data_IF_910918750890
#
_entry.id   IF_910918750890
#
_cell.length_a   1.000
_cell.length_b   1.000
_cell.length_c   1.000
_cell.angle_alpha   90.00
_cell.angle_beta   90.00
_cell.angle_gamma   90.00
#
_symmetry.space_group_name_H-M   'P 1'
#
loop_
_entity.id
_entity.type
_entity.pdbx_description
1 polymer ?
#
# COMPACT_ATOMS: atom_id res chain seq x y z
N UNK A 1 -22.23 16.50 8.50
CA UNK A 1 -21.48 16.10 7.00
C UNK A 1 -21.84 15.32 6.67
N UNK A 2 -22.88 14.92 5.73
CA UNK A 2 -22.85 13.71 4.92
C UNK A 2 -21.57 13.14 4.10
N UNK A 3 -21.18 11.79 4.30
CA UNK A 3 -19.69 11.41 3.49
C UNK A 3 -20.57 10.98 2.36
N UNK A 4 -19.57 11.78 1.32
CA UNK A 4 -19.98 11.58 -0.76
C UNK A 4 -19.51 9.72 -0.52
N UNK A 5 -20.62 8.92 -1.13
CA UNK A 5 -20.90 7.45 -0.96
C UNK A 5 -19.28 7.35 -1.79
N UNK A 6 -18.89 7.76 -3.36
CA UNK A 6 -17.82 7.52 -3.66
C UNK A 6 -16.32 7.48 -2.80
N UNK A 7 -16.32 8.78 -1.92
CA UNK A 7 -15.30 8.84 -1.00
C UNK A 7 -15.15 7.83 -0.14
N UNK A 8 -16.28 7.33 0.67
CA UNK A 8 -16.40 5.89 1.43
C UNK A 8 -15.67 4.81 1.08
N UNK A 9 -16.31 4.38 -0.04
CA UNK A 9 -16.07 3.16 -0.84
C UNK A 9 -14.40 3.51 -1.30
N UNK A 10 -13.77 4.74 -1.90
CA UNK A 10 -11.98 4.93 -1.96
C UNK A 10 -11.51 4.96 -0.96
N UNK A 11 -11.97 5.18 0.31
CA UNK A 11 -11.10 5.15 1.56
C UNK A 11 -11.39 3.53 2.28
N UNK A 12 -12.41 2.87 2.02
CA UNK A 12 -12.68 1.38 1.90
C UNK A 12 -11.42 0.55 1.55
N UNK A 13 -11.72 1.04 0.09
CA UNK A 13 -10.41 0.40 -1.20
C UNK A 13 -9.07 0.50 -0.26
N UNK A 14 -8.43 1.43 -0.08
CA UNK A 14 -7.52 1.84 0.48
C UNK A 14 -6.90 1.12 1.52
N UNK A 15 -7.93 1.15 2.73
CA UNK A 15 -7.95 0.06 3.80
C UNK A 15 -7.85 -0.98 3.60
N UNK A 16 -8.43 -2.05 3.03
CA UNK A 16 -8.26 -3.19 2.55
C UNK A 16 -7.15 -3.47 2.02
N UNK A 17 -6.62 -2.78 0.77
CA UNK A 17 -5.12 -3.15 0.45
C UNK A 17 -4.01 -2.98 0.96
N UNK A 18 -4.41 -1.92 1.98
CA UNK A 18 -2.90 -1.02 2.68
C UNK A 18 -3.01 -2.43 3.75
N UNK A 19 -4.16 -3.00 4.00
CA UNK A 19 -4.49 -4.31 5.41
C UNK A 19 -3.23 -5.06 4.77
N UNK A 20 -4.17 -5.66 3.88
CA UNK A 20 -3.29 -6.28 3.04
C UNK A 20 -1.56 -6.83 2.87
N UNK A 21 -1.34 -5.66 1.99
CA UNK A 21 0.09 -5.66 1.82
C UNK A 21 0.45 -5.25 3.12
N UNK A 22 0.38 -4.94 4.35
CA UNK A 22 0.71 -4.36 5.39
C UNK A 22 1.11 -5.73 6.19
N UNK A 23 0.05 -6.79 6.02
CA UNK A 23 0.24 -8.36 6.46
C UNK A 23 1.24 -9.25 5.68
N UNK A 24 1.02 -8.58 5.06
CA UNK A 24 2.72 -9.86 4.38
C UNK A 24 4.23 -8.92 4.09
N UNK A 25 3.96 -7.43 3.60
CA UNK A 25 5.17 -6.77 3.85
C UNK A 25 5.88 -6.29 5.02
N UNK A 26 5.21 -5.93 6.15
CA UNK A 26 5.49 -5.45 6.92
C UNK A 26 6.07 -3.67 6.92
N UNK A 27 5.62 -3.08 5.39
CA UNK A 27 5.80 -1.62 5.38
C UNK A 27 5.49 -0.86 6.02
N UNK A 28 6.00 0.28 6.33
CA UNK A 28 5.90 1.37 7.13
C UNK A 28 4.79 2.16 6.28
N UNK A 29 3.90 2.67 7.05
CA UNK A 29 2.62 3.77 6.37
C UNK A 29 3.65 4.50 5.26
N UNK A 30 4.38 5.21 5.55
CA UNK A 30 5.37 6.16 4.75
C UNK A 30 5.46 5.83 3.24
N UNK A 31 5.60 4.26 3.07
CA UNK A 31 6.13 4.07 1.98
C UNK A 31 4.80 4.02 1.33
N UNK A 32 3.93 3.19 1.63
CA UNK A 32 2.33 3.49 0.97
C UNK A 32 1.87 4.74 0.34
N UNK A 33 1.66 5.56 1.45
CA UNK A 33 1.37 7.36 1.12
C UNK A 33 2.21 7.96 0.36
N UNK A 34 3.52 7.08 -0.25
CA UNK A 34 4.47 7.76 -1.12
C UNK A 34 4.27 7.28 -2.80
N UNK A 35 3.76 6.02 -2.40
CA UNK A 35 3.49 5.17 -3.90
C UNK A 35 2.76 6.07 -5.01
N UNK A 36 3.44 6.24 -6.37
CA UNK A 36 3.13 7.11 -7.23
C UNK A 36 2.31 6.19 -8.71
N UNK A 37 1.55 6.81 -9.12
CA UNK A 37 0.64 5.74 -10.26
C UNK A 37 2.04 5.94 -11.19
N UNK A 38 3.05 6.20 -11.74
CA UNK A 38 4.23 5.91 -11.82
C UNK A 38 4.80 4.64 -12.08
N UNK A 39 4.92 4.89 -10.47
CA UNK A 39 5.78 3.24 -9.85
C UNK A 39 4.99 2.33 -10.40
N UNK A 40 3.85 2.42 -10.16
CA UNK A 40 3.05 1.07 -10.56
C UNK A 40 2.80 1.04 -12.20
N UNK A 41 2.78 1.65 -13.20
CA UNK A 41 2.84 1.47 -14.45
C UNK A 41 4.44 1.38 -14.74
N UNK A 42 5.21 1.48 -14.07
CA UNK A 42 6.64 0.94 -14.27
C UNK A 42 6.69 -0.59 -14.45
N UNK A 43 5.95 -0.92 -13.06
CA UNK A 43 6.03 -2.52 -12.74
C UNK A 43 5.83 -3.17 -13.82
N UNK A 44 4.55 -2.54 -14.73
CA UNK A 44 4.06 -3.13 -15.91
C UNK A 44 4.81 -3.57 -16.78
N UNK A 45 5.73 -2.56 -16.75
CA UNK A 45 7.05 -2.62 -17.91
C UNK A 45 7.92 -3.48 -17.64
N UNK A 46 8.35 -3.68 -16.34
CA UNK A 46 9.07 -4.82 -16.03
C UNK A 46 8.85 -6.23 -16.01
N UNK A 47 7.07 -6.26 -15.77
CA UNK A 47 6.90 -7.55 -15.62
C UNK A 47 7.79 -8.87 -16.59
N UNK A 48 7.61 -9.91 -15.95
CA UNK A 48 7.95 -11.07 -16.28
C UNK A 48 6.96 -12.31 -15.51
N UNK A 49 6.84 -13.05 -17.04
CA UNK A 49 6.24 -14.63 -16.40
C UNK A 49 4.44 -14.35 -15.25
N UNK A 50 4.28 -12.89 -15.13
CA UNK A 50 2.64 -12.46 -14.42
C UNK A 50 3.23 -11.97 -12.91
N UNK A 51 4.88 -12.05 -13.04
CA UNK A 51 5.24 -11.32 -11.75
C UNK A 51 5.68 -9.87 -11.96
N UNK A 52 5.34 -8.72 -11.01
CA UNK A 52 5.21 -7.66 -11.05
C UNK A 52 6.05 -7.26 -9.32
N UNK A 53 7.13 -6.36 -9.93
CA UNK A 53 7.97 -5.70 -8.62
C UNK A 53 7.88 -4.42 -9.00
N UNK A 54 6.98 -3.77 -8.01
CA UNK A 54 6.76 -2.19 -7.98
C UNK A 54 8.11 -1.73 -6.69
N UNK A 55 8.86 -0.71 -7.25
CA UNK A 55 9.52 0.07 -6.49
C UNK A 55 9.41 0.95 -6.14
N UNK A 56 9.15 1.64 -4.43
CA UNK A 56 9.13 2.69 -3.99
C UNK A 56 9.78 3.31 -3.11
N UNK A 57 10.48 4.00 -4.44
CA UNK A 57 11.70 4.87 -4.55
C UNK A 57 11.64 6.69 -3.45
N UNK A 58 10.37 6.77 -3.22
CA UNK A 58 10.03 8.13 -2.44
C UNK A 58 9.95 8.30 -1.56
N UNK A 59 10.67 7.59 0.07
CA UNK A 59 10.63 7.60 1.51
C UNK A 59 11.98 7.87 2.29
N UNK A 60 11.42 8.42 3.52
CA UNK A 60 12.69 9.03 4.00
C UNK A 60 13.84 7.95 4.40
N UNK A 61 13.95 6.73 4.18
CA UNK A 61 15.17 5.58 4.17
C UNK A 61 15.72 4.85 2.92
N UNK A 62 14.93 5.71 1.62
CA UNK A 62 15.71 4.66 0.45
C UNK A 62 17.29 5.01 0.31
N UNK A 63 17.83 6.87 0.90
CA UNK A 63 19.20 6.23 0.52
C UNK A 63 20.19 5.80 1.84
N UNK A 64 19.37 4.89 2.55
CA UNK A 64 19.56 3.96 3.93
C UNK A 64 19.50 2.28 3.37
N UNK A 65 18.59 2.47 2.67
CA UNK A 65 17.80 0.82 2.83
C UNK A 65 17.67 0.63 1.56
N UNK A 66 17.77 1.36 0.24
CA UNK A 66 17.38 0.88 -1.60
C UNK A 66 15.64 1.27 -1.14
N UNK A 67 15.04 0.71 -2.36
CA UNK A 67 13.71 0.77 -2.87
C UNK A 67 12.63 0.17 -1.90
N UNK A 68 11.93 0.08 -1.52
CA UNK A 68 10.68 -0.57 -0.88
C UNK A 68 10.05 -1.22 -1.91
N UNK A 69 10.26 -2.27 -1.84
CA UNK A 69 9.50 -3.38 -2.87
C UNK A 69 8.28 -4.25 -2.93
N UNK A 70 7.17 -3.82 -3.59
CA UNK A 70 6.14 -4.98 -3.52
C UNK A 70 5.80 -5.75 -4.55
N UNK A 71 6.12 -7.25 -4.53
CA UNK A 71 6.01 -8.57 -5.31
C UNK A 71 4.45 -8.71 -5.53
N UNK A 72 4.09 -8.58 -6.82
CA UNK A 72 2.81 -8.41 -7.12
C UNK A 72 2.01 -10.11 -7.83
N UNK A 73 1.47 -10.55 -7.67
CA UNK A 73 1.10 -11.71 -9.09
C UNK A 73 0.38 -10.93 -9.41
N UNK A 74 -0.11 -12.02 -10.89
CA UNK A 74 -1.28 -11.06 -11.78
C UNK A 74 -2.42 -10.63 -10.93
N UNK A 75 -3.40 -11.15 -10.57
CA UNK A 75 -4.59 -11.15 -9.65
C UNK A 75 -4.22 -9.62 -8.98
N UNK A 76 -3.16 -9.62 -8.25
CA UNK A 76 -3.05 -8.43 -7.23
C UNK A 76 -2.94 -7.10 -7.94
N UNK A 77 -1.64 -7.44 -8.73
CA UNK A 77 -1.63 -6.03 -10.11
C UNK A 77 -2.67 -5.69 -10.91
N UNK A 78 -3.99 -6.57 -10.73
CA UNK A 78 -5.23 -6.36 -11.81
C UNK A 78 -5.86 -5.46 -10.92
N UNK A 79 -5.75 -5.68 -9.46
CA UNK A 79 -7.10 -4.64 -8.85
C UNK A 79 -6.29 -3.15 -8.90
N UNK A 80 -4.40 -3.23 -9.07
CA UNK A 80 -4.10 -1.84 -9.29
C UNK A 80 -4.73 -1.33 -10.56
N UNK A 81 -4.58 -1.82 -11.84
CA UNK A 81 -5.16 -1.57 -12.96
C UNK A 81 -6.19 -1.14 -13.00
N UNK A 82 -7.60 -2.09 -12.65
CA UNK A 82 -8.40 -1.92 -12.40
C UNK A 82 -9.12 -0.54 -11.31
N UNK A 83 -8.18 0.07 -10.62
CA UNK A 83 -8.29 1.34 -9.43
C UNK A 83 -7.97 2.18 -10.47
N UNK A 84 -6.73 2.15 -11.02
CA UNK A 84 -6.15 3.55 -11.83
C UNK A 84 -7.48 4.02 -12.91
N UNK A 85 -7.88 2.40 -13.65
CA UNK A 85 -9.20 2.57 -15.20
C UNK A 85 -9.86 3.81 -14.21
N UNK A 86 -10.66 3.67 -13.28
CA UNK A 86 -11.40 4.32 -12.83
C UNK A 86 -11.11 5.87 -11.93
N UNK A 87 -9.58 5.69 -12.07
CA UNK A 87 -8.95 7.17 -10.48
C UNK A 87 -10.17 8.22 -11.27
N UNK A 88 -9.94 8.48 -12.57
CA UNK A 88 -10.56 9.99 -13.09
C UNK A 88 -12.05 10.56 -12.51
N UNK A 89 -12.70 9.48 -12.49
CA UNK A 89 -14.17 9.75 -11.94
C UNK A 89 -13.96 10.27 -10.69
N UNK A 90 -12.99 9.95 -9.55
CA UNK A 90 -13.17 10.33 -8.08
C UNK A 90 -12.41 11.80 -8.02
N UNK A 91 -12.75 12.09 -7.14
CA UNK A 91 -12.35 13.59 -6.75
C UNK A 91 -10.86 13.46 -6.66
N UNK A 92 -10.03 14.59 -7.17
CA UNK A 92 -8.60 14.60 -6.89
C UNK A 92 -7.82 13.34 -7.58
N UNK A 93 -8.48 12.60 -8.58
CA UNK A 93 -7.62 11.29 -9.17
C UNK A 93 -7.32 12.03 -10.41
N UNK A 94 -7.55 12.71 -11.08
CA UNK A 94 -6.77 13.56 -12.63
C UNK A 94 -5.49 14.26 -11.88
N UNK A 95 -5.54 14.60 -11.34
CA UNK A 95 -4.52 16.22 -10.88
C UNK A 95 -3.26 15.30 -10.17
N UNK A 96 -3.18 14.08 -9.51
CA UNK A 96 -2.65 13.89 -8.69
C UNK A 96 -1.45 12.39 -9.18
N UNK A 97 -0.43 12.52 -8.87
CA UNK A 97 1.34 11.58 -8.81
C UNK A 97 0.86 10.45 -8.20
N UNK A 98 0.08 10.44 -7.03
CA UNK A 98 0.09 9.60 -5.92
C UNK A 98 -0.94 8.60 -6.53
N UNK A 99 -0.62 6.95 -5.85
CA UNK A 99 -1.67 5.62 -6.32
C UNK A 99 -2.71 6.17 -4.91
N UNK A 100 -2.53 6.44 -3.50
CA UNK A 100 -3.24 7.05 -2.64
C UNK A 100 -3.66 8.07 -2.91
N UNK A 101 -4.28 8.79 -3.01
CA UNK A 101 -4.51 10.09 -3.18
C UNK A 101 -5.37 10.74 -2.52
N UNK A 102 -5.87 12.00 -1.90
CA UNK A 102 -7.15 12.98 -1.76
C UNK A 102 -7.76 13.59 -2.54
N UNK A 103 -8.74 14.36 -2.29
CA UNK A 103 -9.47 15.68 -3.37
C UNK A 103 -8.22 16.59 -3.78
N UNK A 104 -7.14 17.02 -2.54
CA UNK A 104 -6.50 17.84 -2.94
C UNK A 104 -5.57 17.11 -3.74
N UNK A 105 -4.51 17.90 -4.35
CA UNK A 105 -2.85 17.03 -4.98
C UNK A 105 -1.49 16.41 -3.99
N UNK A 106 -1.90 15.73 -3.21
CA UNK A 106 -1.38 15.04 -2.26
C UNK A 106 -1.33 13.99 -1.94
N UNK A 107 -0.23 13.04 -1.34
CA UNK A 107 -0.45 11.81 -0.71
C UNK A 107 -1.73 11.63 0.40
N UNK A 108 -2.44 10.37 0.79
CA UNK A 108 -3.22 10.39 1.71
C UNK A 108 -2.60 10.15 3.03
N UNK A 109 -2.35 10.87 3.59
CA UNK A 109 -1.51 10.75 4.95
C UNK A 109 -2.75 10.01 5.87
N UNK A 110 -4.03 9.75 5.93
CA UNK A 110 -4.97 9.04 6.73
C UNK A 110 -4.92 7.77 6.34
N UNK A 111 -4.18 6.61 5.55
CA UNK A 111 -3.93 5.45 6.01
C UNK A 111 -4.19 4.66 7.01
N UNK A 112 -3.42 5.31 7.75
CA UNK A 112 -3.29 4.28 9.32
C UNK A 112 -5.06 4.64 9.69
N UNK A 113 -5.87 5.77 9.63
CA UNK A 113 -7.02 5.61 9.83
C UNK A 113 -8.36 4.34 9.09
N UNK A 114 -7.70 4.82 7.52
CA UNK A 114 -8.05 3.43 6.28
C UNK A 114 -8.25 1.87 6.74
N UNK A 115 -7.01 1.96 7.30
CA UNK A 115 -6.25 0.48 7.57
C UNK A 115 -6.80 0.17 8.58
N UNK A 116 -7.15 0.69 9.89
CA UNK A 116 -8.31 0.31 11.09
C UNK A 116 -9.29 0.63 10.99
N UNK A 117 -10.07 1.07 9.92
CA UNK A 117 -11.76 0.98 9.62
C UNK A 117 -11.79 0.01 8.70
N UNK A 118 -11.05 -0.62 7.88
CA UNK A 118 -11.00 -1.64 7.64
C UNK A 118 -10.63 -3.19 8.05
N UNK A 119 -9.88 -3.11 9.29
CA UNK A 119 -9.40 -3.91 10.16
C UNK A 119 -10.93 -4.11 10.95
N UNK A 120 -11.58 -3.31 11.36
CA UNK A 120 -12.70 -3.20 12.12
C UNK A 120 -13.79 -4.24 11.57
N UNK A 121 -14.04 -3.45 10.02
CA UNK A 121 -14.59 -4.13 9.20
C UNK A 121 -15.20 -5.21 8.79
N UNK A 122 -13.53 -6.18 8.97
CA UNK A 122 -13.30 -7.32 8.65
C UNK A 122 -13.72 -8.32 9.76
N UNK A 123 -14.20 -7.70 11.67
CA UNK A 123 -14.40 -8.11 12.24
C UNK A 123 -13.37 -8.45 13.06
N UNK A 124 -12.17 -8.37 12.96
CA UNK A 124 -10.43 -8.80 13.14
C UNK A 124 -10.90 -7.49 14.84
N UNK A 125 -10.22 -8.33 15.52
CA UNK A 125 -10.38 -7.53 17.22
C UNK A 125 -9.16 -6.17 17.27
N UNK A 126 -9.51 -5.41 18.39
CA UNK A 126 -7.87 -4.03 18.32
C UNK A 126 -7.62 -3.37 17.41
N UNK A 127 -7.18 -2.45 17.40
CA UNK A 127 -7.06 -1.38 16.43
C UNK A 127 -5.38 -1.12 15.94
N UNK A 128 -5.13 -2.21 15.62
CA UNK A 128 -3.69 -2.19 15.05
C UNK A 128 -3.20 -1.32 14.13
N UNK A 129 -1.45 -1.00 14.05
CA UNK A 129 -0.99 -0.13 13.36
C UNK A 129 -0.40 -0.80 12.26
N UNK A 130 0.65 0.47 11.39
CA UNK A 130 1.07 -0.03 10.60
C UNK A 130 2.36 -0.87 11.12
N UNK A 131 2.56 0.10 12.46
CA UNK A 131 3.88 -0.64 13.22
C UNK A 131 4.15 -1.50 13.74
N UNK A 132 2.57 -1.96 14.23
CA UNK A 132 2.28 -3.28 14.67
C UNK A 132 2.74 -4.37 14.12
N UNK A 133 2.09 -3.82 12.69
CA UNK A 133 1.37 -5.00 11.58
C UNK A 133 3.45 -5.33 11.37
N UNK A 134 4.53 -4.23 11.53
CA UNK A 134 5.54 -4.22 10.80
C UNK A 134 6.91 -4.97 12.11
N UNK A 135 6.24 -4.76 12.83
CA UNK A 135 6.69 -5.35 14.05
C UNK A 135 6.64 -6.59 14.42
N UNK A 136 5.39 -7.38 14.39
CA UNK A 136 4.65 -8.86 13.93
C UNK A 136 5.40 -9.22 13.18
N UNK A 137 5.45 -9.14 12.08
CA UNK A 137 6.01 -9.28 10.78
C UNK A 137 7.73 -9.44 11.08
N UNK A 138 8.57 -8.45 11.35
CA UNK A 138 9.69 -8.55 11.81
C UNK A 138 9.89 -9.80 13.00
N UNK A 139 8.98 -9.96 14.13
CA UNK A 139 9.42 -10.74 14.89
C UNK A 139 9.37 -12.37 14.68
N UNK A 140 7.88 -12.60 13.76
CA UNK A 140 7.90 -13.79 13.20
C UNK A 140 8.81 -13.98 11.76
N UNK A 141 9.45 -12.90 11.14
CA UNK A 141 10.66 -13.66 10.26
C UNK A 141 12.25 -13.98 11.48
N UNK A 142 12.18 -13.49 12.19
CA UNK A 142 13.33 -13.41 13.38
C UNK A 142 13.05 -14.96 14.19
N UNK A 143 11.78 -15.45 14.26
CA UNK A 143 11.88 -16.47 14.80
C UNK A 143 11.55 -17.64 13.86
N UNK A 144 11.16 -17.54 12.64
CA UNK A 144 11.08 -17.96 11.74
C UNK A 144 12.43 -18.42 10.58
N UNK A 145 12.68 -17.72 10.30
CA UNK A 145 14.25 -17.76 9.74
C UNK A 145 15.41 -18.22 10.20
N UNK A 146 16.20 -18.97 9.88
CA UNK A 146 17.23 -19.43 10.40
C UNK A 146 18.66 -18.03 10.20
N UNK A 147 19.54 -18.03 11.47
CA UNK A 147 20.15 -16.52 10.93
C UNK A 147 21.03 -16.33 9.87
N UNK A 148 21.33 -17.50 8.68
CA UNK A 148 21.61 -17.44 7.66
C UNK A 148 20.88 -16.11 6.54
N UNK A 149 19.39 -16.03 6.92
CA UNK A 149 18.83 -15.06 6.14
C UNK A 149 18.27 -13.82 6.62
N UNK A 150 18.94 -13.36 7.64
CA UNK A 150 18.35 -12.07 8.30
C UNK A 150 19.37 -11.03 8.36
N UNK A 151 20.94 -10.84 7.50
CA UNK A 151 21.19 -10.10 6.77
C UNK A 151 21.39 -9.79 5.20
N UNK A 152 20.95 -9.06 5.11
CA UNK A 152 20.86 -8.45 3.61
C UNK A 152 20.42 -6.87 4.41
#
# INVERSE_FOLDING_TARGET
MKSDPEKKHQWSFYGHLTTYWASIYGHRSGVFQNLTIQEVEEARQRASEGCFVIEILAHKTNQAFGAAQLALDQEEYVWLEQFLSIRSTLVGGNDTKYFFFTSKPSSCKNLNQYFQEAWASMGLPGTPTFTDMRTTIATHAKNTHTPEEIDC
#
